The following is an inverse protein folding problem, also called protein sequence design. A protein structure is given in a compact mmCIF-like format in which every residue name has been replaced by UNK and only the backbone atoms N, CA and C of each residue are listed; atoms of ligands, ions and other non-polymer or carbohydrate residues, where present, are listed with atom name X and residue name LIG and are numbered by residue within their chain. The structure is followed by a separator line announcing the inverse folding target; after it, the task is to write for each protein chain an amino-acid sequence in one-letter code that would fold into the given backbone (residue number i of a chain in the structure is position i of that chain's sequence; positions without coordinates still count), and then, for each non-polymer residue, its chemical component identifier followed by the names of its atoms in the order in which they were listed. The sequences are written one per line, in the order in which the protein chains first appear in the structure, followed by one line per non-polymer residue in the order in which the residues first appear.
data_IF_536006891047
#
_entry.id   IF_536006891047
#
_cell.length_a   1.000
_cell.length_b   1.000
_cell.length_c   1.000
_cell.angle_alpha   90.00
_cell.angle_beta   90.00
_cell.angle_gamma   90.00
#
_symmetry.space_group_name_H-M   'P 1'
#
loop_
_entity.id
_entity.type
_entity.pdbx_description
1 polymer ?
#
# COMPACT_ATOMS: atom_id res chain seq x y z
N UNK A 1 -11.79 -2.13 17.81
CA UNK A 1 -11.77 -3.66 18.02
C UNK A 1 -10.77 -4.71 18.02
N UNK A 2 -11.13 -5.54 18.93
CA UNK A 2 -10.01 -6.97 19.26
C UNK A 2 -11.01 -7.97 19.42
N UNK A 3 -10.44 -8.83 18.74
CA UNK A 3 -11.34 -10.35 18.80
C UNK A 3 -9.99 -11.10 19.20
N UNK A 4 -9.90 -12.18 19.80
CA UNK A 4 -8.57 -13.40 20.77
C UNK A 4 -9.78 -14.51 20.35
N UNK A 5 -8.60 -15.38 19.37
CA UNK A 5 -9.36 -16.75 18.95
C UNK A 5 -8.31 -17.54 19.71
N UNK A 6 -9.40 -19.06 20.06
CA UNK A 6 -9.47 -19.96 21.11
C UNK A 6 -7.43 -20.60 21.19
N UNK A 7 -6.99 -19.85 20.06
CA UNK A 7 -5.63 -20.49 19.68
C UNK A 7 -4.65 -19.30 20.02
N UNK A 8 -5.11 -18.23 20.92
CA UNK A 8 -4.57 -17.17 21.29
C UNK A 8 -4.08 -16.16 20.59
N UNK A 9 -4.40 -16.45 19.13
CA UNK A 9 -4.40 -15.34 18.18
C UNK A 9 -4.35 -14.39 18.28
N UNK A 10 -4.73 -13.40 17.97
CA UNK A 10 -4.82 -11.87 18.47
C UNK A 10 -5.38 -11.10 17.10
N UNK A 11 -6.57 -10.58 16.55
CA UNK A 11 -6.52 -9.51 15.49
C UNK A 11 -7.34 -8.40 16.07
N UNK A 12 -6.56 -7.47 15.72
CA UNK A 12 -7.15 -6.08 15.73
C UNK A 12 -7.48 -5.56 14.37
N UNK A 13 -8.86 -4.87 14.31
CA UNK A 13 -9.37 -4.35 13.25
C UNK A 13 -9.72 -2.73 13.69
N UNK A 14 -9.55 -2.04 12.73
CA UNK A 14 -9.17 -0.51 12.84
C UNK A 14 -11.04 0.14 12.81
N UNK A 15 -12.01 -0.97 11.71
CA UNK A 15 -13.36 -0.06 12.42
C UNK A 15 -14.05 -1.41 11.41
N UNK A 16 -15.45 -1.02 12.24
CA UNK A 16 -16.89 -2.38 12.13
C UNK A 16 -16.83 -3.05 10.83
N UNK A 17 -16.55 -2.26 9.57
CA UNK A 17 -16.55 -2.63 8.49
C UNK A 17 -14.97 -4.09 8.07
N UNK A 18 -14.40 -3.64 8.26
CA UNK A 18 -12.80 -4.42 8.71
C UNK A 18 -13.29 -5.90 9.66
N UNK A 19 -14.09 -5.89 10.53
CA UNK A 19 -14.54 -6.76 11.55
C UNK A 19 -15.54 -7.74 10.64
N UNK A 20 -16.79 -7.35 10.10
CA UNK A 20 -17.97 -7.75 9.74
C UNK A 20 -17.20 -8.10 8.60
N UNK A 21 -16.77 -7.88 7.68
CA UNK A 21 -15.76 -8.85 6.85
C UNK A 21 -14.90 -9.80 7.14
N UNK A 22 -13.85 -9.55 8.22
CA UNK A 22 -13.57 -11.18 8.60
C UNK A 22 -14.63 -11.89 9.48
N UNK A 23 -15.82 -11.91 9.95
CA UNK A 23 -16.89 -12.61 10.47
C UNK A 23 -17.39 -13.15 8.99
N UNK A 24 -17.26 -12.32 7.87
CA UNK A 24 -17.87 -12.94 6.54
C UNK A 24 -16.95 -14.23 5.92
N UNK A 25 -15.74 -14.48 6.66
CA UNK A 25 -14.60 -14.95 6.06
C UNK A 25 -14.11 -14.77 4.76
N UNK A 26 -14.21 -13.19 4.35
CA UNK A 26 -13.90 -12.68 3.36
C UNK A 26 -12.21 -12.63 3.08
N UNK A 27 -11.45 -13.19 2.04
CA UNK A 27 -10.42 -12.93 1.97
C UNK A 27 -9.67 -11.72 1.60
N UNK A 28 -9.26 -11.23 2.61
CA UNK A 28 -8.57 -9.99 2.34
C UNK A 28 -7.84 -9.36 0.92
N UNK A 29 -6.35 -11.30 0.25
CA UNK A 29 -6.18 -10.47 -0.73
C UNK A 29 -6.87 -10.75 -2.09
N UNK A 30 -8.65 -11.17 -1.88
CA UNK A 30 -9.47 -11.01 -3.07
C UNK A 30 -9.89 -9.29 -2.99
N UNK A 31 -10.30 -8.45 -1.69
CA UNK A 31 -10.82 -7.44 -1.63
C UNK A 31 -10.18 -6.32 -1.96
N UNK A 32 -9.97 -5.67 -3.22
CA UNK A 32 -10.16 -5.09 -3.87
C UNK A 32 -9.21 -3.78 -3.55
N UNK A 33 -10.25 -3.18 -2.16
CA UNK A 33 -9.67 -1.50 -1.51
C UNK A 33 -8.55 -1.91 -0.39
N UNK A 34 -8.33 -3.52 -0.20
CA UNK A 34 -7.27 -3.50 0.80
C UNK A 34 -5.77 -3.89 0.55
N UNK A 35 -4.73 -3.15 1.16
CA UNK A 35 -3.44 -2.80 1.19
C UNK A 35 -2.94 -4.96 0.80
N UNK A 36 -2.90 -5.67 1.26
CA UNK A 36 -2.92 -7.11 0.84
C UNK A 36 -3.26 -7.29 -0.59
N UNK A 37 -4.98 -6.90 -0.77
CA UNK A 37 -5.11 -7.02 -2.73
C UNK A 37 -4.12 -6.33 -2.87
N UNK A 38 -3.74 -4.81 -2.95
CA UNK A 38 -3.13 -3.57 -4.01
C UNK A 38 -1.07 -4.51 -3.44
N UNK A 39 -0.89 -4.68 -2.76
CA UNK A 39 0.61 -5.25 -2.73
C UNK A 39 0.03 -6.97 -3.82
N UNK A 40 -0.37 -7.85 -3.51
CA UNK A 40 -0.16 -9.01 -3.99
C UNK A 40 -0.39 -8.69 -5.71
N UNK A 41 -1.26 -7.49 -5.80
CA UNK A 41 -1.96 -7.64 -7.32
C UNK A 41 -0.97 -6.23 -8.39
N UNK A 42 0.03 -5.72 -7.69
CA UNK A 42 1.14 -5.01 -8.22
C UNK A 42 0.80 -3.79 -8.03
N UNK A 43 -0.31 -3.45 -7.47
CA UNK A 43 -0.74 -2.18 -7.57
C UNK A 43 0.38 -1.00 -6.65
N UNK A 44 1.42 -1.56 -5.55
CA UNK A 44 2.44 -0.60 -5.02
C UNK A 44 3.21 -1.52 -4.93
N UNK A 45 4.53 -0.57 -4.40
CA UNK A 45 5.62 -0.66 -4.29
C UNK A 45 6.12 -1.95 -2.94
N UNK A 46 5.97 -3.19 -3.38
CA UNK A 46 6.63 -4.60 -2.48
C UNK A 46 7.63 -4.60 -1.91
N UNK A 47 8.84 -4.78 -2.79
CA UNK A 47 10.34 -4.48 -2.40
C UNK A 47 10.68 -3.63 -2.33
N UNK A 48 11.51 -3.00 -1.56
CA UNK A 48 12.46 -1.75 -1.86
C UNK A 48 13.40 -1.47 0.19
N UNK A 49 14.41 -1.47 0.36
CA UNK A 49 15.38 -1.38 1.22
C UNK A 49 14.61 0.10 2.08
N UNK A 50 13.68 0.34 1.86
CA UNK A 50 13.32 1.88 2.86
C UNK A 50 12.63 0.89 3.75
N UNK A 51 11.52 -0.15 3.40
CA UNK A 51 10.81 -0.90 4.12
C UNK A 51 11.44 -1.70 5.37
N UNK A 52 12.98 -1.85 5.34
CA UNK A 52 13.38 -2.78 6.21
C UNK A 52 13.95 -1.96 7.05
N UNK A 53 13.92 -0.85 7.74
CA UNK A 53 13.60 0.30 8.71
C UNK A 53 12.48 -0.36 9.41
N UNK A 54 11.23 -0.55 9.01
CA UNK A 54 10.18 -0.84 10.48
C UNK A 54 10.16 -2.62 10.45
N UNK A 55 11.00 -2.74 11.83
CA UNK A 55 11.46 -4.46 12.15
C UNK A 55 10.53 -4.29 13.75
N UNK A 56 10.04 -5.21 14.01
CA UNK A 56 9.63 -5.52 15.03
C UNK A 56 10.71 -6.14 16.39
N UNK A 57 11.17 -4.75 17.28
CA UNK A 57 12.06 -5.13 17.84
C UNK A 57 12.30 -6.43 18.73
N UNK A 58 12.69 -7.25 19.12
CA UNK A 58 12.42 -7.81 20.39
C UNK A 58 13.32 -7.99 21.31
N UNK A 59 14.18 -7.33 21.50
CA UNK A 59 15.77 -6.94 22.58
C UNK A 59 15.76 -5.16 22.50
N UNK A 60 15.24 -4.57 23.58
CA UNK A 60 15.61 -3.47 23.71
C UNK A 60 17.21 -2.74 23.57
N UNK A 61 16.93 -1.35 23.57
CA UNK A 61 18.63 -0.88 24.05
C UNK A 61 18.35 0.13 24.93
N UNK A 62 19.51 -0.03 25.54
CA UNK A 62 19.45 1.35 26.73
C UNK A 62 19.58 2.75 25.98
N UNK A 63 18.56 3.34 26.53
CA UNK A 63 18.23 4.62 26.10
C UNK A 63 19.85 5.59 26.30
N UNK A 64 19.98 6.47 25.22
CA UNK A 64 21.03 7.26 24.79
C UNK A 64 20.63 8.65 24.15
N UNK A 65 20.29 9.70 24.87
CA UNK A 65 19.64 10.86 23.91
C UNK A 65 20.33 11.08 22.41
N UNK A 66 21.55 10.87 22.58
CA UNK A 66 22.18 11.24 20.85
C UNK A 66 21.47 10.19 19.85
N UNK A 67 21.26 8.75 20.08
CA UNK A 67 21.35 8.19 19.00
C UNK A 67 19.54 7.92 18.94
N UNK A 68 18.94 8.43 19.79
CA UNK A 68 17.19 9.20 19.50
C UNK A 68 17.16 10.42 18.87
N UNK A 69 18.20 11.34 18.83
CA UNK A 69 18.20 12.56 18.20
C UNK A 69 18.10 12.01 16.64
N UNK A 70 19.82 11.26 16.32
CA UNK A 70 19.83 10.80 14.60
C UNK A 70 18.57 9.98 14.83
N UNK A 71 18.21 8.96 15.42
CA UNK A 71 16.87 7.68 14.80
C UNK A 71 15.84 8.73 14.16
N UNK A 72 15.58 9.92 15.01
CA UNK A 72 14.29 10.98 14.80
C UNK A 72 14.30 11.16 13.74
N UNK A 73 15.89 12.16 13.29
CA UNK A 73 15.96 12.36 12.18
C UNK A 73 15.90 11.39 10.47
N UNK A 74 16.73 10.42 11.08
CA UNK A 74 16.82 9.22 10.17
C UNK A 74 15.44 9.04 9.39
N UNK A 75 14.36 8.81 10.47
CA UNK A 75 13.37 8.11 10.32
C UNK A 75 12.57 9.42 9.09
N UNK A 76 12.72 10.75 9.59
CA UNK A 76 11.89 11.70 8.83
C UNK A 76 11.87 11.44 7.10
N UNK A 77 13.51 11.47 7.10
CA UNK A 77 14.19 11.56 6.02
C UNK A 77 13.98 9.38 4.96
N UNK A 78 13.89 8.19 5.58
CA UNK A 78 13.33 7.36 5.24
C UNK A 78 12.08 7.50 4.62
N UNK A 79 11.13 8.32 5.52
CA UNK A 79 10.33 8.16 5.40
C UNK A 79 9.73 9.23 3.62
N UNK A 80 10.26 9.85 3.70
CA UNK A 80 10.61 10.82 2.36
C UNK A 80 10.50 10.36 0.84
N UNK A 81 12.05 9.47 1.04
CA UNK A 81 12.12 8.47 -0.17
C UNK A 81 11.46 7.82 -0.09
N UNK A 82 10.68 6.68 0.95
CA UNK A 82 9.65 5.89 0.84
C UNK A 82 8.97 6.53 0.22
N UNK A 83 8.10 7.18 0.09
CA UNK A 83 6.90 8.29 -0.48
C UNK A 83 7.02 8.80 -2.21
N UNK A 84 8.43 9.50 -1.61
CA UNK A 84 8.97 9.90 -3.11
C UNK A 84 8.87 8.07 -4.49
N UNK A 85 9.77 7.26 -3.69
CA UNK A 85 9.68 5.93 -4.28
C UNK A 85 8.21 5.28 -5.07
N UNK A 86 7.67 5.55 -3.91
CA UNK A 86 5.88 4.69 -4.13
C UNK A 86 5.26 6.03 -5.08
N UNK A 87 5.54 6.74 -4.86
CA UNK A 87 4.72 8.16 -5.98
C UNK A 87 5.48 7.63 -7.00
N UNK A 88 6.62 7.82 -7.97
CA UNK A 88 7.01 7.10 -8.63
C UNK A 88 6.37 5.67 -9.15
N UNK A 89 6.41 4.91 -8.63
CA UNK A 89 5.82 3.47 -9.30
C UNK A 89 4.17 3.92 -9.58
N UNK A 90 3.55 4.42 -8.78
CA UNK A 90 2.04 4.42 -8.77
C UNK A 90 1.82 5.37 -10.68
N UNK A 91 2.52 6.53 -10.22
CA UNK A 91 3.06 7.67 -11.25
C UNK A 91 3.37 6.93 -12.83
N UNK A 92 4.73 5.88 -12.83
CA UNK A 92 4.48 5.16 -13.90
C UNK A 92 3.34 3.84 -14.56
N UNK A 93 3.05 3.61 -13.27
CA UNK A 93 1.61 2.62 -13.51
C UNK A 93 0.72 3.14 -14.66
N UNK A 94 0.00 4.58 -13.89
CA UNK A 94 -0.86 5.17 -14.61
C UNK A 94 -0.44 6.12 -15.77
N UNK A 95 0.71 6.37 -15.75
CA UNK A 95 1.21 7.11 -17.51
C UNK A 95 1.21 5.49 -18.79
N UNK A 96 0.71 4.63 -18.28
CA UNK A 96 0.67 3.59 -19.17
C UNK A 96 -1.13 3.62 -19.78
N UNK A 97 -2.11 4.28 -19.41
CA UNK A 97 -3.52 4.64 -19.74
C UNK A 97 -3.23 5.83 -20.89
N UNK A 98 -2.39 6.66 -20.94
CA UNK A 98 -1.88 8.13 -21.99
C UNK A 98 -1.99 6.94 -23.64
N UNK A 99 -1.34 6.47 -23.13
CA UNK A 99 -1.12 5.88 -24.79
C UNK A 99 -2.36 4.89 -25.46
N UNK A 100 -3.20 4.48 -24.91
CA UNK A 100 -3.78 3.39 -24.96
C UNK A 100 -5.44 4.24 -24.79
N UNK A 101 -6.00 5.19 -24.69
CA UNK A 101 -6.43 6.63 -24.53
C UNK A 101 -7.02 7.02 -26.26
N UNK A 102 -5.18 7.24 -26.39
CA UNK A 102 -4.75 7.86 -27.57
C UNK A 102 -5.60 7.11 -28.78
N UNK A 103 -5.27 5.85 -28.79
CA UNK A 103 -5.59 4.95 -29.81
C UNK A 103 -7.30 4.49 -29.72
N UNK A 104 -7.71 5.03 -28.97
CA UNK A 104 -9.36 4.59 -28.56
C UNK A 104 -9.95 5.68 -29.22
N UNK A 105 -9.43 7.03 -28.65
CA UNK A 105 -10.04 7.94 -29.30
C UNK A 105 -9.67 7.46 -30.79
N UNK A 106 -8.97 7.89 -31.42
CA UNK A 106 -8.52 7.96 -32.83
C UNK A 106 -9.48 6.88 -33.83
N UNK A 107 -9.84 5.55 -32.54
CA UNK A 107 -10.88 4.75 -33.33
C UNK A 107 -12.20 4.68 -33.41
N UNK A 108 -12.35 5.62 -32.06
CA UNK A 108 -13.45 6.25 -31.90
C UNK A 108 -14.19 7.51 -33.20
N UNK A 109 -13.66 8.15 -33.38
CA UNK A 109 -13.29 9.30 -34.26
C UNK A 109 -13.86 9.11 -35.65
N UNK A 110 -12.59 7.46 -36.00
CA UNK A 110 -13.00 6.82 -37.39
C UNK A 110 -14.24 6.23 -37.45
N UNK A 111 -14.96 5.51 -36.27
CA UNK A 111 -16.08 4.96 -35.95
C UNK A 111 -17.00 5.40 -36.40
N UNK A 112 -17.11 6.12 -35.42
CA UNK A 112 -18.22 7.77 -35.01
C UNK A 112 -18.21 8.86 -35.45
N UNK A 113 -17.55 8.98 -37.08
CA UNK A 113 -17.69 9.78 -37.55
C UNK A 113 -18.71 10.67 -37.91
N UNK A 114 -20.24 9.47 -38.02
CA UNK A 114 -21.55 10.32 -38.64
C UNK A 114 -22.18 10.43 -37.05
N UNK A 115 -21.44 10.15 -35.97
CA UNK A 115 -22.39 11.27 -34.64
C UNK A 115 -22.08 12.69 -34.57
N UNK A 116 -21.10 13.34 -35.43
CA UNK A 116 -20.90 14.56 -35.61
C UNK A 116 -21.48 15.11 -36.65
#
# INVERSE_FOLDING_TARGET
MMFVRNDCKVFRFCKSKCHKNFKKKRNPCKVRWTKAFRKAAGKELTVDNSFEFEKRRNEPIKYQQELWNKTIDAMKRVEEIKQKRQAKFIMNRLKKNKELQKVQDIKEVKQNIHLI
#
